data_IF_771772631470
#
_entry.id   IF_771772631470
#
_cell.length_a   1.000
_cell.length_b   1.000
_cell.length_c   1.000
_cell.angle_alpha   90.00
_cell.angle_beta   90.00
_cell.angle_gamma   90.00
#
_symmetry.space_group_name_H-M   'P 1'
#
loop_
_entity.id
_entity.type
_entity.pdbx_description
1 polymer ?
#
# COMPACT_ATOMS: atom_id res chain seq x y z
N UNK A 1 -12.48 22.10 19.61
CA UNK A 1 -12.49 21.30 18.02
C UNK A 1 -11.41 21.84 17.47
N UNK A 2 -10.77 20.80 17.64
CA UNK A 2 -9.33 21.17 16.36
C UNK A 2 -10.09 20.56 15.33
N UNK A 3 -10.23 21.40 13.97
CA UNK A 3 -10.37 21.00 12.84
C UNK A 3 -9.97 20.02 12.37
N UNK A 4 -10.70 18.86 12.37
CA UNK A 4 -10.49 17.48 11.56
C UNK A 4 -10.44 18.06 9.95
N UNK A 5 -9.66 17.74 9.81
CA UNK A 5 -8.90 17.62 8.30
C UNK A 5 -10.35 16.99 7.23
N UNK A 6 -11.16 15.86 7.64
CA UNK A 6 -11.78 14.93 7.15
C UNK A 6 -12.99 15.63 6.51
N UNK A 7 -13.61 15.50 5.16
CA UNK A 7 -14.92 15.89 4.65
C UNK A 7 -15.68 14.91 5.25
N UNK A 8 -16.48 15.94 5.81
CA UNK A 8 -17.46 15.30 6.24
C UNK A 8 -19.03 15.64 5.14
N UNK A 9 -19.44 14.22 5.30
CA UNK A 9 -20.62 13.55 4.63
C UNK A 9 -21.95 14.06 5.90
N UNK A 10 -22.58 14.79 5.45
CA UNK A 10 -24.18 15.04 7.18
C UNK A 10 -25.37 14.71 6.23
N UNK A 11 -26.06 14.17 6.97
CA UNK A 11 -27.27 13.27 7.30
C UNK A 11 -28.10 14.21 7.97
N UNK A 12 -28.79 14.71 7.32
CA UNK A 12 -29.99 15.76 7.53
C UNK A 12 -31.36 14.89 7.39
N UNK A 13 -31.59 14.70 9.08
CA UNK A 13 -33.63 13.83 8.62
C UNK A 13 -34.11 14.77 9.29
N UNK A 14 -34.75 15.66 8.36
CA UNK A 14 -35.31 16.86 8.62
C UNK A 14 -37.16 16.47 8.32
N UNK A 15 -37.26 16.28 9.33
CA UNK A 15 -38.52 16.26 10.24
C UNK A 15 -38.73 18.24 11.00
N UNK A 16 -37.89 19.04 10.12
CA UNK A 16 -37.26 20.38 10.38
C UNK A 16 -37.17 20.75 11.57
N UNK A 17 -35.97 21.81 11.06
CA UNK A 17 -35.15 22.59 12.16
C UNK A 17 -33.60 22.25 13.03
N UNK A 18 -33.65 21.24 12.31
CA UNK A 18 -31.87 20.74 12.47
C UNK A 18 -30.93 22.23 12.52
N UNK A 19 -30.37 22.79 13.54
CA UNK A 19 -29.57 24.16 13.11
C UNK A 19 -28.62 23.88 12.21
N UNK A 20 -28.29 24.55 10.97
CA UNK A 20 -27.38 24.66 10.09
C UNK A 20 -25.74 24.86 11.22
N UNK A 21 -25.20 23.94 10.88
CA UNK A 21 -23.67 23.91 11.60
C UNK A 21 -23.06 25.40 11.20
N UNK A 22 -22.89 25.92 12.34
CA UNK A 22 -22.66 27.26 12.17
C UNK A 22 -21.17 27.18 11.23
N UNK A 23 -20.06 25.61 11.13
CA UNK A 23 -19.58 25.59 10.89
C UNK A 23 -19.58 24.56 9.46
N UNK A 24 -19.68 25.10 8.39
CA UNK A 24 -19.78 24.49 7.07
C UNK A 24 -18.61 24.10 6.45
N UNK A 25 -17.66 24.36 7.11
CA UNK A 25 -15.99 24.35 6.81
C UNK A 25 -15.65 22.55 6.54
N UNK A 26 -15.32 21.79 5.48
CA UNK A 26 -14.87 20.45 5.30
C UNK A 26 -16.40 19.23 5.20
N UNK A 27 -17.74 20.14 4.69
CA UNK A 27 -18.66 19.63 4.57
C UNK A 27 -18.52 19.04 2.45
N UNK A 28 -18.55 18.06 2.89
CA UNK A 28 -18.33 17.50 0.84
C UNK A 28 -19.52 17.49 0.10
N UNK A 29 -20.76 16.70 0.83
CA UNK A 29 -21.83 16.67 0.68
C UNK A 29 -23.25 16.63 1.95
N UNK A 30 -24.34 16.81 1.19
CA UNK A 30 -25.67 17.09 2.31
C UNK A 30 -26.35 15.82 1.56
N UNK A 31 -26.85 14.93 2.32
CA UNK A 31 -28.11 13.86 2.18
C UNK A 31 -29.22 14.18 2.99
N UNK A 32 -30.61 14.60 2.64
CA UNK A 32 -31.26 14.91 3.00
C UNK A 32 -32.72 14.07 2.60
N UNK A 33 -34.10 14.08 3.44
CA UNK A 33 -35.25 13.47 3.47
C UNK A 33 -36.47 14.21 3.03
N UNK A 34 -36.17 15.42 2.37
CA UNK A 34 -37.21 16.34 2.09
C UNK A 34 -36.98 17.51 2.68
N UNK A 35 -38.18 18.31 2.31
CA UNK A 35 -38.02 20.17 2.27
C UNK A 35 -37.53 20.73 3.52
N UNK A 36 -35.57 20.76 3.89
CA UNK A 36 -35.21 21.54 4.77
C UNK A 36 -34.48 23.24 4.17
N UNK A 37 -34.43 23.96 5.02
CA UNK A 37 -33.72 24.84 4.38
C UNK A 37 -32.10 24.67 3.78
N UNK A 38 -32.29 24.35 2.30
CA UNK A 38 -31.23 23.85 1.65
C UNK A 38 -29.64 24.63 0.80
N UNK A 39 -31.17 25.68 0.89
CA UNK A 39 -30.37 27.29 0.06
C UNK A 39 -28.78 27.44 0.44
N UNK A 40 -28.63 27.61 1.83
CA UNK A 40 -26.94 28.13 2.71
C UNK A 40 -26.02 27.27 1.43
N UNK A 41 -26.03 25.98 1.56
CA UNK A 41 -25.69 24.58 1.14
C UNK A 41 -25.41 24.67 -0.14
N UNK A 42 -26.50 25.18 -1.28
CA UNK A 42 -26.61 24.55 -2.92
C UNK A 42 -25.68 26.85 -2.71
N UNK A 43 -25.44 27.55 -2.29
CA UNK A 43 -25.27 28.85 -2.61
C UNK A 43 -23.71 28.74 -2.61
N UNK A 44 -23.35 27.33 -1.58
CA UNK A 44 -21.93 26.95 -1.29
C UNK A 44 -21.23 26.04 -2.29
N UNK A 45 -22.08 25.42 -3.21
CA UNK A 45 -21.68 24.51 -4.43
C UNK A 45 -21.67 23.06 -3.78
N UNK A 46 -22.16 22.67 -2.74
CA UNK A 46 -22.15 21.86 -2.05
C UNK A 46 -23.39 20.83 -2.28
N UNK A 47 -22.55 19.67 -2.58
CA UNK A 47 -23.80 18.63 -3.52
C UNK A 47 -24.56 18.20 -2.44
N UNK A 48 -26.30 18.03 -2.95
CA UNK A 48 -26.97 17.55 -2.11
C UNK A 48 -27.86 16.08 -2.88
N UNK A 49 -27.85 15.36 -1.62
CA UNK A 49 -28.62 14.01 -2.70
C UNK A 49 -30.02 14.15 -1.94
N UNK A 50 -31.09 13.15 -2.49
CA UNK A 50 -32.12 12.76 -1.22
C UNK A 50 -31.80 11.44 -0.73
N UNK A 51 -32.02 11.40 0.22
CA UNK A 51 -31.77 9.66 0.75
C UNK A 51 -32.15 8.46 -0.18
N UNK A 52 -33.27 8.48 -1.48
CA UNK A 52 -33.14 7.23 -1.70
C UNK A 52 -32.32 7.63 -3.00
N UNK A 53 -31.50 8.61 -3.61
CA UNK A 53 -30.77 8.54 -3.94
C UNK A 53 -29.67 7.54 -3.78
N UNK A 54 -29.70 6.64 -3.09
CA UNK A 54 -28.35 5.47 -3.05
C UNK A 54 -27.25 5.29 -3.94
N UNK A 55 -27.57 5.09 -5.30
CA UNK A 55 -26.68 5.08 -5.88
C UNK A 55 -25.92 6.22 -6.37
N UNK A 56 -26.15 7.28 -6.26
CA UNK A 56 -26.02 8.65 -6.42
C UNK A 56 -24.86 9.31 -5.27
N UNK A 57 -25.35 8.58 -3.97
CA UNK A 57 -24.83 8.98 -3.28
C UNK A 57 -23.22 8.34 -3.21
N UNK A 58 -23.44 6.96 -3.38
CA UNK A 58 -22.27 6.27 -3.45
C UNK A 58 -21.39 6.36 -4.53
N UNK A 59 -22.08 6.31 -5.16
CA UNK A 59 -20.69 7.03 -6.64
C UNK A 59 -20.65 8.44 -6.40
N UNK A 60 -20.90 9.29 -5.47
CA UNK A 60 -20.23 10.30 -4.91
C UNK A 60 -19.28 10.45 -3.51
N UNK A 61 -19.95 9.05 -3.08
CA UNK A 61 -18.92 9.18 -2.02
C UNK A 61 -17.46 8.40 -2.76
N UNK A 62 -17.91 7.15 -3.01
CA UNK A 62 -16.56 6.55 -3.85
C UNK A 62 -15.68 7.25 -4.64
N UNK A 63 -16.19 8.20 -5.61
CA UNK A 63 -15.30 9.54 -6.57
C UNK A 63 -14.28 10.53 -5.40
N UNK A 64 -15.30 10.59 -4.07
CA UNK A 64 -14.37 11.90 -3.49
C UNK A 64 -13.80 11.02 -2.78
N UNK A 65 -13.71 9.85 -2.11
CA UNK A 65 -12.46 9.25 -1.44
C UNK A 65 -11.59 8.92 -2.42
N UNK A 66 -12.26 8.37 -3.49
CA UNK A 66 -10.42 8.17 -4.34
C UNK A 66 -9.79 9.03 -4.76
N UNK A 67 -10.67 10.50 -5.18
CA UNK A 67 -9.88 11.92 -5.30
C UNK A 67 -8.94 12.28 -4.19
N UNK A 68 -9.18 12.42 -3.08
CA UNK A 68 -8.73 12.40 -1.64
C UNK A 68 -7.46 11.74 -1.40
N UNK A 69 -7.66 10.64 -1.87
CA UNK A 69 -6.25 9.22 -1.73
C UNK A 69 -5.18 10.23 -1.16
N UNK A 70 -4.65 9.29 -0.60
CA UNK A 70 -3.39 9.87 0.62
C UNK A 70 -2.46 9.58 -0.73
N UNK A 71 -1.39 10.45 -0.64
CA UNK A 71 -0.01 10.45 -1.48
C UNK A 71 1.02 8.79 -1.30
N UNK A 72 1.04 8.26 -2.43
CA UNK A 72 1.40 6.98 -2.55
C UNK A 72 3.16 7.47 -2.02
N UNK A 73 3.43 6.71 -1.05
CA UNK A 73 5.28 6.62 -0.98
C UNK A 73 5.29 4.92 -1.33
N UNK A 74 6.74 4.84 -1.56
CA UNK A 74 7.39 3.43 -1.68
C UNK A 74 8.38 3.12 -0.75
N UNK A 75 8.36 1.84 -0.53
CA UNK A 75 9.65 1.20 0.19
C UNK A 75 10.37 -0.15 -0.28
N UNK A 76 11.58 -0.42 -0.12
CA UNK A 76 11.77 -1.77 -0.66
C UNK A 76 12.34 -2.25 0.34
N UNK A 77 11.81 -2.90 1.08
CA UNK A 77 12.45 -3.93 2.16
C UNK A 77 13.88 -4.55 2.08
N UNK A 78 15.11 -3.77 2.50
CA UNK A 78 15.86 -4.26 2.13
C UNK A 78 16.68 -5.29 3.67
N UNK A 79 15.99 -6.86 4.19
CA UNK A 79 16.61 -7.36 5.69
C UNK A 79 16.50 -8.82 4.95
N UNK A 80 16.99 -9.48 6.35
CA UNK A 80 16.72 -10.32 6.44
C UNK A 80 17.81 -11.35 6.56
N UNK A 81 17.98 -12.13 7.77
CA UNK A 81 19.06 -13.09 8.32
C UNK A 81 19.75 -13.48 7.10
N UNK A 82 20.36 -13.41 6.29
CA UNK A 82 20.51 -14.28 4.54
C UNK A 82 21.68 -15.42 5.38
N UNK A 83 21.64 -15.93 6.43
CA UNK A 83 22.63 -16.79 6.52
C UNK A 83 22.68 -18.13 6.73
N UNK A 84 21.83 -18.30 5.30
CA UNK A 84 21.91 -19.48 4.44
C UNK A 84 22.90 -19.37 3.44
N UNK A 85 22.88 -17.89 2.80
CA UNK A 85 23.31 -17.44 1.33
C UNK A 85 24.53 -17.42 1.52
N UNK A 86 25.55 -16.77 2.44
CA UNK A 86 26.98 -16.18 2.87
C UNK A 86 26.98 -14.87 2.24
N UNK A 87 25.95 -14.48 1.45
CA UNK A 87 25.82 -13.03 0.67
C UNK A 87 24.79 -12.66 1.40
N UNK A 88 24.85 -11.40 1.51
CA UNK A 88 23.31 -10.13 1.72
C UNK A 88 23.00 -10.42 0.40
N UNK A 89 21.44 -10.97 0.95
CA UNK A 89 20.26 -11.07 -0.42
C UNK A 89 20.01 -9.59 -1.26
N UNK A 90 20.46 -8.53 -0.68
CA UNK A 90 19.99 -7.16 -1.13
C UNK A 90 21.49 -6.75 -2.19
N UNK A 91 22.44 -8.13 -2.12
CA UNK A 91 23.44 -8.06 -2.99
C UNK A 91 23.78 -8.72 -4.01
N UNK A 92 22.59 -9.56 -4.07
CA UNK A 92 22.11 -10.36 -5.41
C UNK A 92 21.39 -9.50 -6.92
N UNK A 93 22.60 -9.37 -7.81
CA UNK A 93 22.54 -9.15 -9.10
C UNK A 93 21.92 -10.14 -9.54
N UNK A 94 20.73 -9.56 -10.85
CA UNK A 94 19.47 -10.39 -11.69
C UNK A 94 20.26 -9.32 -13.18
N UNK A 95 21.00 -10.10 -14.04
CA UNK A 95 20.64 -9.34 -15.50
C UNK A 95 21.44 -7.92 -15.35
N UNK A 96 22.61 -8.11 -13.84
CA UNK A 96 23.80 -6.66 -13.91
C UNK A 96 23.00 -6.19 -13.21
N UNK A 97 21.97 -5.93 -12.81
CA UNK A 97 21.63 -5.20 -11.49
C UNK A 97 20.98 -5.33 -10.19
N UNK A 98 20.82 -5.07 -9.02
CA UNK A 98 20.76 -5.57 -8.01
C UNK A 98 19.20 -5.70 -7.80
N UNK A 99 18.60 -6.63 -6.97
CA UNK A 99 17.24 -6.79 -6.90
C UNK A 99 16.56 -5.78 -6.41
N UNK A 100 17.43 -4.94 -5.80
CA UNK A 100 17.20 -3.94 -4.63
C UNK A 100 16.54 -2.63 -5.81
N UNK A 101 18.07 -2.39 -6.52
CA UNK A 101 17.93 -1.54 -7.92
C UNK A 101 16.80 -1.86 -8.86
N UNK A 102 16.56 -2.84 -9.11
CA UNK A 102 15.38 -3.24 -9.60
C UNK A 102 14.12 -2.70 -8.83
N UNK A 103 13.71 -3.35 -7.74
CA UNK A 103 12.44 -3.12 -7.11
C UNK A 103 12.53 -1.32 -6.83
N UNK A 104 13.46 -0.35 -6.79
CA UNK A 104 13.41 0.73 -6.85
C UNK A 104 13.18 1.39 -7.92
N UNK A 105 13.29 0.93 -8.94
CA UNK A 105 13.19 1.52 -10.16
C UNK A 105 11.70 0.65 -10.78
N UNK A 106 11.31 0.13 -10.46
CA UNK A 106 9.61 -0.41 -10.33
C UNK A 106 8.51 1.06 -9.27
N UNK A 107 9.39 1.00 -7.97
CA UNK A 107 8.25 1.29 -7.46
C UNK A 107 8.37 2.93 -7.73
N UNK A 108 9.46 3.87 -8.54
CA UNK A 108 9.55 4.90 -8.52
C UNK A 108 8.67 5.30 -9.85
N UNK A 109 8.17 4.35 -10.25
CA UNK A 109 7.32 4.94 -11.64
C UNK A 109 5.99 5.13 -10.74
N UNK A 110 5.35 4.89 -9.79
CA UNK A 110 4.13 4.91 -9.44
C UNK A 110 3.95 5.38 -7.79
N UNK A 111 5.38 5.88 -7.22
CA UNK A 111 5.27 6.47 -5.81
C UNK A 111 5.75 8.05 -6.17
N UNK A 112 5.48 8.92 -5.13
CA UNK A 112 6.11 9.93 -5.58
C UNK A 112 7.66 10.11 -4.63
N UNK A 113 8.03 9.12 -3.62
CA UNK A 113 9.14 9.40 -3.06
C UNK A 113 9.35 7.23 -2.84
N UNK A 114 10.30 7.16 -3.04
CA UNK A 114 10.91 5.54 -2.37
C UNK A 114 11.83 5.51 -1.54
N UNK A 115 11.92 4.61 -0.49
CA UNK A 115 12.74 4.54 0.80
C UNK A 115 13.28 2.81 0.31
N UNK A 116 14.53 2.92 1.09
CA UNK A 116 15.03 1.31 1.84
C UNK A 116 14.50 1.78 3.04
N UNK A 117 13.69 0.35 3.59
CA UNK A 117 13.56 -0.38 4.86
C UNK A 117 14.61 -1.21 5.07
N UNK A 118 15.58 -0.93 6.25
CA UNK A 118 16.22 -1.87 6.47
C UNK A 118 16.61 -1.71 7.63
N UNK A 119 17.32 -3.15 9.10
CA UNK A 119 17.96 -2.71 9.90
C UNK A 119 18.60 -1.69 10.41
N UNK A 120 19.22 -1.16 11.26
CA UNK A 120 20.49 0.17 11.81
C UNK A 120 21.53 -0.40 11.66
N UNK A 121 21.90 -2.01 11.75
CA UNK A 121 22.94 -2.23 11.42
C UNK A 121 23.35 -3.07 10.19
N UNK A 122 22.63 -3.22 9.35
CA UNK A 122 22.99 -3.75 8.25
C UNK A 122 23.94 -2.82 7.55
N UNK A 123 25.03 -2.94 6.72
CA UNK A 123 25.74 -2.60 5.98
C UNK A 123 25.55 -2.50 4.73
N UNK A 124 24.83 -1.42 4.34
CA UNK A 124 23.88 -0.94 2.72
C UNK A 124 25.54 -1.03 1.24
N UNK A 125 26.44 -1.02 1.94
CA UNK A 125 27.92 -0.81 0.57
C UNK A 125 27.19 -0.29 0.09
N UNK A 126 27.30 -1.02 -1.58
CA UNK A 126 27.43 -0.58 -2.88
C UNK A 126 25.96 0.00 -3.19
N UNK A 127 24.68 -0.50 -2.29
CA UNK A 127 23.64 0.77 -2.40
C UNK A 127 23.11 1.67 -1.96
N UNK A 128 24.11 2.23 -1.34
CA UNK A 128 24.25 3.89 -1.23
C UNK A 128 24.76 4.99 -2.42
N UNK A 129 25.35 4.19 -4.02
CA UNK A 129 25.09 4.11 -4.80
C UNK A 129 23.96 4.66 -5.66
N UNK A 130 22.85 4.61 -5.05
CA UNK A 130 21.66 4.17 -5.29
C UNK A 130 21.10 6.15 -5.30
N UNK A 131 21.85 6.77 -6.34
CA UNK A 131 21.52 8.27 -6.21
C UNK A 131 20.05 8.48 -5.82
N UNK A 132 19.73 9.68 -4.55
CA UNK A 132 18.26 10.25 -4.16
C UNK A 132 17.55 9.55 -3.79
N UNK A 133 18.31 8.02 -2.90
CA UNK A 133 17.20 7.06 -2.22
C UNK A 133 17.39 7.44 -0.66
N UNK A 134 16.48 7.40 0.39
CA UNK A 134 16.92 8.03 1.31
C UNK A 134 16.44 6.42 2.10
N UNK A 135 16.94 6.08 3.50
CA UNK A 135 17.32 5.10 3.97
C UNK A 135 16.38 5.43 5.27
N UNK A 136 15.58 4.45 6.03
CA UNK A 136 14.72 4.57 7.01
C UNK A 136 15.21 3.19 7.64
N UNK A 137 15.69 3.12 9.31
CA UNK A 137 15.92 2.81 9.71
C UNK A 137 15.10 1.91 10.96
N UNK A 138 14.71 0.56 10.54
CA UNK A 138 13.67 -0.39 11.66
C UNK A 138 13.77 -0.24 13.17
N UNK A 139 12.73 0.68 13.41
CA UNK A 139 12.73 1.03 15.26
C UNK A 139 12.46 -0.30 16.05
N UNK A 140 11.41 -1.08 15.73
CA UNK A 140 10.85 -2.23 16.12
C UNK A 140 12.06 -3.30 15.51
N UNK A 141 12.65 -3.63 16.34
CA UNK A 141 13.64 -4.60 16.12
C UNK A 141 13.39 -5.72 16.06
N UNK A 142 13.43 -6.88 15.44
CA UNK A 142 13.21 -8.27 14.92
C UNK A 142 11.73 -8.79 15.25
N UNK A 143 10.98 -7.31 14.62
CA UNK A 143 9.47 -7.92 14.29
C UNK A 143 9.18 -8.32 12.65
N UNK A 144 10.34 -8.68 12.17
CA UNK A 144 10.08 -8.80 10.92
C UNK A 144 9.57 -7.40 9.87
N UNK A 145 9.19 -8.02 8.91
CA UNK A 145 8.08 -6.94 7.91
C UNK A 145 7.12 -5.95 8.71
N UNK A 146 6.84 -6.62 9.60
CA UNK A 146 5.86 -5.64 10.97
C UNK A 146 6.56 -4.68 11.21
N UNK A 147 8.04 -5.37 12.08
CA UNK A 147 8.26 -3.73 12.33
C UNK A 147 8.82 -2.94 11.26
N UNK A 148 9.24 -3.35 10.39
CA UNK A 148 9.58 -2.22 9.12
C UNK A 148 8.65 -1.27 8.64
N UNK A 149 7.54 -1.88 8.56
CA UNK A 149 5.89 -1.36 7.97
C UNK A 149 5.42 -0.05 8.96
N UNK A 150 5.31 -0.80 10.54
CA UNK A 150 5.10 0.08 11.66
C UNK A 150 6.25 1.48 11.93
N UNK A 151 7.46 0.95 11.44
CA UNK A 151 8.48 2.44 11.36
C UNK A 151 7.89 3.38 10.68
N UNK A 152 7.87 2.71 9.40
CA UNK A 152 7.70 3.78 7.91
C UNK A 152 6.25 4.77 7.95
N UNK A 153 4.85 3.77 8.45
CA UNK A 153 3.97 4.52 8.85
C UNK A 153 3.70 5.20 9.91
N UNK A 154 4.58 5.05 11.37
CA UNK A 154 5.48 5.94 12.41
C UNK A 154 5.74 7.15 12.18
N UNK A 155 6.14 7.13 11.12
CA UNK A 155 7.09 8.43 10.46
C UNK A 155 6.55 9.26 9.64
N UNK A 156 5.46 8.44 8.65
CA UNK A 156 4.75 9.43 7.79
C UNK A 156 3.06 8.92 7.93
N UNK A 157 2.83 9.34 8.87
CA UNK A 157 1.26 8.59 9.24
C UNK A 157 0.28 8.63 8.37
N UNK A 158 0.15 9.52 7.04
CA UNK A 158 -0.54 10.18 6.25
C UNK A 158 -0.22 9.97 5.28
N UNK A 159 0.63 8.85 4.65
CA UNK A 159 0.53 8.74 3.54
C UNK A 159 0.93 7.22 2.97
N UNK A 160 0.35 6.76 1.93
CA UNK A 160 -0.19 5.14 1.73
C UNK A 160 1.07 4.63 1.66
N UNK A 161 1.84 3.27 1.27
CA UNK A 161 2.57 2.97 1.67
C UNK A 161 2.60 1.95 0.31
N UNK A 162 3.42 1.92 -0.67
CA UNK A 162 3.45 0.83 -2.07
C UNK A 162 5.13 0.10 -1.31
N UNK A 163 4.66 -1.05 -0.86
CA UNK A 163 5.92 -1.97 -0.79
C UNK A 163 6.24 -3.28 -1.54
N UNK A 164 7.34 -3.27 -1.60
CA UNK A 164 8.65 -4.87 -2.10
C UNK A 164 9.22 -4.89 -0.97
N UNK A 165 9.45 -6.23 -1.20
CA UNK A 165 11.26 -7.02 -0.78
C UNK A 165 11.92 -7.41 -1.94
N UNK A 166 12.90 -6.74 -1.69
CA UNK A 166 14.48 -6.71 -2.43
C UNK A 166 14.74 -8.55 -3.36
N UNK A 167 14.55 -9.16 -2.62
CA UNK A 167 14.22 -11.06 -3.19
C UNK A 167 13.28 -11.40 -3.74
N UNK A 168 12.24 -10.45 -4.59
CA UNK A 168 11.34 -11.08 -5.36
C UNK A 168 11.41 -10.45 -6.87
N UNK A 169 12.66 -11.02 -7.59
CA UNK A 169 13.61 -10.05 -8.65
C UNK A 169 12.20 -10.43 -9.48
N UNK A 170 11.51 -11.35 -9.76
CA UNK A 170 10.53 -11.98 -11.03
C UNK A 170 9.11 -10.65 -11.04
N UNK A 171 9.07 -9.96 -10.18
CA UNK A 171 8.10 -8.71 -10.40
C UNK A 171 8.28 -7.96 -11.16
N UNK A 172 7.19 -7.31 -12.12
CA UNK A 172 7.15 -7.06 -13.13
C UNK A 172 6.96 -5.60 -13.01
N UNK A 173 6.85 -4.23 -14.00
CA UNK A 173 6.17 -3.25 -14.09
C UNK A 173 4.77 -3.63 -13.72
N UNK A 174 3.81 -4.20 -14.76
CA UNK A 174 2.57 -4.62 -14.93
C UNK A 174 1.88 -5.13 -13.57
N UNK A 175 2.75 -6.13 -12.75
CA UNK A 175 2.30 -6.17 -11.61
C UNK A 175 2.41 -4.89 -10.64
N UNK A 176 2.97 -4.16 -10.76
CA UNK A 176 2.63 -2.90 -10.00
C UNK A 176 2.11 -2.05 -10.43
N UNK A 177 1.61 -1.52 -11.66
CA UNK A 177 0.45 -0.98 -12.28
C UNK A 177 -0.55 -1.75 -11.82
N UNK A 178 -1.14 -2.65 -11.96
CA UNK A 178 -1.62 -3.37 -11.56
C UNK A 178 -2.32 -3.10 -10.07
N UNK A 179 -2.08 -3.34 -9.44
CA UNK A 179 -2.43 -2.78 -7.57
C UNK A 179 -2.25 -1.35 -7.68
N UNK A 180 -1.51 -0.70 -8.31
CA UNK A 180 -1.44 0.84 -8.69
C UNK A 180 -3.30 1.11 -9.25
N UNK A 181 -3.49 0.59 -10.01
CA UNK A 181 -4.83 0.77 -11.09
C UNK A 181 -6.00 0.56 -10.24
N UNK A 182 -5.59 -0.62 -8.94
CA UNK A 182 -6.86 -1.59 -8.18
C UNK A 182 -6.87 -1.04 -6.80
N UNK A 183 -5.81 0.09 -6.74
CA UNK A 183 -6.22 0.55 -5.42
C UNK A 183 -7.22 1.19 -4.81
N UNK A 184 -7.41 0.90 -3.55
CA UNK A 184 -9.02 1.40 -2.80
C UNK A 184 -8.49 2.12 -1.41
N UNK A 185 -8.55 3.05 -1.46
CA UNK A 185 -8.32 4.03 -0.19
C UNK A 185 -9.53 3.51 0.46
N UNK A 186 -10.72 2.78 0.43
CA UNK A 186 -11.94 2.90 1.23
C UNK A 186 -11.40 1.44 1.96
N UNK A 187 -10.38 0.92 1.53
CA UNK A 187 -10.09 -0.13 2.48
C UNK A 187 -8.67 -0.09 3.31
N UNK A 188 -8.42 -1.01 3.79
CA UNK A 188 -7.13 -1.35 4.50
C UNK A 188 -5.43 -0.96 3.70
N UNK A 189 -6.24 -1.33 2.79
CA UNK A 189 -4.90 -1.98 1.57
C UNK A 189 -5.56 -2.46 0.46
N UNK A 190 -4.51 -2.54 -0.88
CA UNK A 190 -4.85 -3.59 -1.60
C UNK A 190 -4.09 -4.52 -1.64
N UNK A 191 -4.00 -5.63 -1.81
CA UNK A 191 -2.85 -6.45 -1.72
C UNK A 191 -3.49 -7.91 -2.50
N UNK A 192 -2.29 -8.70 -3.16
CA UNK A 192 -2.40 -9.91 -4.16
C UNK A 192 -2.78 -10.84 -3.18
N UNK A 193 -3.70 -11.83 -3.98
CA UNK A 193 -3.79 -13.12 -3.10
C UNK A 193 -3.81 -14.34 -3.97
N UNK A 194 -3.13 -15.43 -3.51
CA UNK A 194 -2.82 -16.73 -4.22
C UNK A 194 -3.87 -17.48 -4.13
N UNK A 195 -4.60 -18.30 -4.24
CA UNK A 195 -5.29 -19.12 -4.12
C UNK A 195 -4.99 -20.58 -3.32
N UNK A 196 -4.90 -21.36 -2.50
CA UNK A 196 -4.48 -22.32 -1.64
C UNK A 196 -3.52 -22.01 -0.79
N UNK A 197 -2.90 -22.72 -0.19
CA UNK A 197 -2.02 -22.68 0.95
C UNK A 197 -0.67 -21.51 1.15
N UNK A 198 -0.78 -20.14 0.52
CA UNK A 198 0.14 -19.33 0.34
C UNK A 198 -0.68 -18.07 0.65
N UNK A 199 -2.07 -18.05 0.84
CA UNK A 199 -2.38 -16.94 1.11
C UNK A 199 -2.30 -15.43 0.61
N UNK A 200 -2.14 -14.60 1.56
CA UNK A 200 -1.99 -13.29 1.20
C UNK A 200 -0.47 -13.04 0.73
N UNK A 201 -0.19 -12.26 0.04
CA UNK A 201 1.19 -11.68 -0.80
C UNK A 201 1.60 -10.19 0.27
N UNK A 202 1.90 -9.86 1.01
CA UNK A 202 2.38 -9.04 1.98
C UNK A 202 3.18 -7.76 1.28
N UNK A 203 3.96 -8.77 0.74
CA UNK A 203 5.49 -7.91 0.13
C UNK A 203 5.36 -7.55 -1.24
N UNK A 204 3.93 -7.45 -1.81
CA UNK A 204 3.48 -6.18 -3.08
C UNK A 204 1.89 -6.05 -2.44
N UNK A 205 1.94 -5.06 -2.34
CA UNK A 205 0.70 -4.50 -1.74
C UNK A 205 0.68 -3.16 -1.21
N UNK A 206 -0.21 -2.45 -1.56
CA UNK A 206 -0.50 -1.04 -0.68
C UNK A 206 -1.34 -1.19 0.45
N UNK A 207 -0.47 -0.51 1.64
CA UNK A 207 -1.11 -0.16 2.89
C UNK A 207 -1.45 1.73 2.75
N UNK A 208 -2.93 1.30 3.36
CA UNK A 208 -3.55 2.63 3.38
C UNK A 208 -2.95 3.14 4.73
N UNK A 209 -3.21 5.03 4.88
CA UNK A 209 -2.32 5.38 6.10
C UNK A 209 -3.65 5.10 7.46
N UNK A 210 -4.92 4.42 7.62
CA UNK A 210 -5.63 3.39 8.35
C UNK A 210 -5.42 2.77 8.52
N UNK A 211 -4.42 1.96 8.33
CA UNK A 211 -3.93 0.21 8.75
C UNK A 211 -2.98 0.44 9.51
N UNK A 212 -2.60 1.64 10.42
CA UNK A 212 -1.22 1.87 10.96
C UNK A 212 -1.88 1.30 12.55
N UNK A 213 -3.52 1.77 13.15
CA UNK A 213 -3.69 1.41 14.05
C UNK A 213 -4.11 0.02 14.38
N UNK A 214 -4.76 -0.73 13.33
CA UNK A 214 -4.71 -2.50 13.25
C UNK A 214 -3.78 -3.03 13.54
N UNK A 215 -2.23 -2.25 13.02
CA UNK A 215 -0.96 -2.88 12.70
C UNK A 215 -0.21 -2.92 13.91
N UNK A 216 -0.36 -1.67 15.16
CA UNK A 216 0.07 -1.52 15.89
C UNK A 216 -0.82 -2.61 17.13
N UNK A 217 -2.05 -2.18 16.90
CA UNK A 217 -2.82 -3.53 17.54
C UNK A 217 -2.29 -4.87 17.33
N UNK A 218 -2.09 -5.00 16.48
CA UNK A 218 -1.37 -6.82 16.52
C UNK A 218 -0.13 -6.69 17.00
N UNK A 219 0.92 -5.37 16.61
CA UNK A 219 2.51 -5.80 17.26
C UNK A 219 2.25 -5.62 18.86
N UNK A 220 1.18 -4.96 19.72
CA UNK A 220 0.91 -4.99 20.54
C UNK A 220 0.50 -6.76 21.42
N UNK A 221 -0.11 -7.34 20.11
CA UNK A 221 -0.42 -8.91 20.66
C UNK A 221 0.90 -10.07 20.28
N UNK A 222 1.53 -9.35 19.73
CA UNK A 222 2.96 -10.20 19.02
C UNK A 222 2.48 -11.00 17.80
N UNK A 223 1.31 -10.26 17.14
CA UNK A 223 1.17 -10.64 16.20
C UNK A 223 1.88 -10.49 15.00
N UNK A 224 2.72 -11.11 14.71
CA UNK A 224 4.42 -10.60 13.18
C UNK A 224 3.68 -11.31 12.07
N UNK A 225 2.66 -11.46 11.81
CA UNK A 225 2.00 -12.07 10.24
C UNK A 225 1.53 -11.24 9.28
N UNK A 226 2.06 -10.52 8.51
CA UNK A 226 1.35 -9.40 7.74
C UNK A 226 0.26 -10.09 7.34
N UNK A 227 0.21 -11.56 7.09
CA UNK A 227 -0.66 -12.07 6.20
C UNK A 227 -1.90 -12.32 6.67
N UNK A 228 -1.34 -12.49 8.37
CA UNK A 228 -2.79 -12.80 9.04
C UNK A 228 -3.09 -11.13 9.55
N UNK A 229 -2.73 -10.24 10.04
CA UNK A 229 -3.05 -9.39 10.02
C UNK A 229 -3.80 -8.62 8.54
N UNK A 230 -3.82 -9.02 7.42
CA UNK A 230 -4.02 -8.84 5.84
C UNK A 230 -5.30 -9.41 5.93
N UNK A 231 -5.46 -10.49 6.36
CA UNK A 231 -7.14 -11.74 6.40
C UNK A 231 -7.69 -11.43 7.18
N UNK A 232 -7.37 -10.39 7.94
CA UNK A 232 -8.48 -10.55 9.70
C UNK A 232 -9.39 -9.18 9.16
N UNK A 233 -8.27 -8.50 7.58
CA UNK A 233 -9.10 -6.65 7.75
C UNK A 233 -9.59 -6.77 6.36
N UNK A 234 -10.82 -6.01 6.15
CA UNK A 234 -11.12 -5.17 5.03
C UNK A 234 -10.12 -5.38 3.58
N UNK A 235 -9.23 -5.99 3.03
CA UNK A 235 -8.11 -5.55 2.24
C UNK A 235 -9.03 -5.70 0.62
N UNK A 236 -8.64 -4.79 -0.32
CA UNK A 236 -8.79 -5.32 -1.61
C UNK A 236 -7.93 -6.46 -2.01
N UNK A 237 -8.77 -7.50 -2.62
CA UNK A 237 -7.82 -8.63 -3.00
C UNK A 237 -7.89 -8.55 -4.12
N UNK A 238 -6.37 -9.14 -5.10
CA UNK A 238 -6.47 -9.25 -6.38
C UNK A 238 -5.99 -10.23 -6.29
N UNK A 239 -6.38 -10.98 -7.33
CA UNK A 239 -6.21 -12.78 -7.63
C UNK A 239 -5.00 -12.72 -8.63
N UNK A 240 -4.34 -13.75 -8.07
CA UNK A 240 -2.85 -14.11 -9.12
C UNK A 240 -3.68 -15.45 -10.11
N UNK A 241 -2.76 -15.28 -10.96
CA UNK A 241 -3.75 -16.30 -12.45
C UNK A 241 -2.33 -17.34 -11.88
N UNK A 242 -2.62 -18.94 -11.93
CA UNK A 242 -1.74 -20.28 -11.49
C UNK A 242 -0.47 -19.63 -12.39
N UNK A 243 -0.52 -19.27 -13.60
CA UNK A 243 0.60 -19.32 -14.38
C UNK A 243 1.81 -18.18 -14.03
N UNK A 244 0.87 -16.90 -12.67
CA UNK A 244 2.55 -16.02 -12.44
C UNK A 244 2.39 -16.57 -10.91
N UNK A 245 2.10 -17.04 -10.13
CA UNK A 245 2.06 -17.88 -8.98
C UNK A 245 3.87 -17.61 -8.66
N UNK A 246 4.59 -17.98 -9.74
CA UNK A 246 6.01 -18.13 -9.77
C UNK A 246 6.57 -16.55 -9.09
N UNK A 247 5.75 -15.61 -9.78
CA UNK A 247 6.74 -14.36 -9.88
C UNK A 247 6.27 -13.48 -8.75
N UNK A 248 5.58 -13.67 -7.41
CA UNK A 248 5.85 -13.56 -6.31
C UNK A 248 6.42 -14.77 -4.74
N UNK A 249 7.15 -15.24 -5.67
CA UNK A 249 7.94 -16.09 -5.00
C UNK A 249 9.17 -15.36 -4.55
N UNK A 250 9.57 -15.80 -3.12
CA UNK A 250 10.81 -14.50 -2.80
C UNK A 250 12.36 -15.59 -2.77
N UNK A 251 13.36 -15.56 -2.75
CA UNK A 251 14.44 -15.86 -3.04
C UNK A 251 15.35 -16.09 -1.91
N UNK A 252 14.97 -17.81 -1.33
CA UNK A 252 15.48 -17.98 -0.54
C UNK A 252 16.93 -18.10 -0.15
N UNK A 253 17.28 -19.30 -1.24
CA UNK A 253 18.51 -20.37 -1.30
C UNK A 253 19.57 -19.97 -2.66
N UNK A 254 20.54 -19.87 -2.42
CA UNK A 254 21.40 -19.90 -3.76
C UNK A 254 20.78 -20.33 -5.09
N UNK A 255 20.33 -21.93 -4.13
CA UNK A 255 19.67 -22.97 -5.53
C UNK A 255 18.57 -22.41 -6.32
N UNK A 256 17.56 -21.42 -5.44
CA UNK A 256 16.76 -20.88 -5.83
C UNK A 256 17.03 -19.31 -6.60
N UNK A 257 18.41 -19.16 -6.18
CA UNK A 257 19.02 -17.79 -7.14
C UNK A 257 19.62 -18.42 -8.52
N UNK A 258 20.41 -19.48 -8.80
CA UNK A 258 20.39 -19.97 -10.03
C UNK A 258 19.48 -20.61 -11.09
N UNK A 259 18.46 -21.39 -10.49
CA UNK A 259 17.50 -21.80 -11.09
C UNK A 259 16.45 -20.80 -11.45
N UNK A 260 16.32 -19.87 -11.04
CA UNK A 260 15.81 -18.38 -11.46
C UNK A 260 16.57 -17.51 -12.29
N UNK A 261 17.86 -17.21 -12.40
CA UNK A 261 18.82 -16.98 -13.38
C UNK A 261 18.83 -17.39 -14.49
N UNK A 262 19.14 -19.06 -14.51
CA UNK A 262 18.74 -19.77 -15.39
C UNK A 262 17.19 -19.76 -16.14
N UNK A 263 16.36 -19.33 -15.26
CA UNK A 263 15.14 -18.83 -16.37
C UNK A 263 14.81 -17.48 -16.89
N UNK A 264 15.20 -16.33 -16.45
CA UNK A 264 15.34 -14.76 -17.04
C UNK A 264 16.32 -15.15 -18.01
N UNK A 265 17.25 -15.60 -18.54
CA UNK A 265 17.50 -15.68 -19.58
C UNK A 265 17.11 -16.82 -20.50
N UNK A 266 16.65 -17.58 -19.90
CA UNK A 266 15.05 -18.32 -21.46
C UNK A 266 14.31 -17.78 -21.55
N UNK A 267 13.77 -16.60 -20.60
CA UNK A 267 12.62 -15.91 -20.98
C UNK A 267 12.89 -14.70 -22.35
N UNK A 268 14.39 -14.25 -21.86
CA UNK A 268 14.86 -13.28 -22.52
C UNK A 268 14.61 -13.17 -24.18
N UNK A 269 15.29 -14.78 -24.08
CA UNK A 269 15.56 -15.70 -25.36
C UNK A 269 14.49 -15.62 -26.16
N UNK A 270 13.36 -15.61 -26.05
CA UNK A 270 12.15 -16.32 -26.65
C UNK A 270 11.16 -15.05 -26.90
N UNK A 271 11.66 -13.85 -26.76
CA UNK A 271 10.67 -12.66 -26.87
C UNK A 271 11.22 -12.16 -29.14
N UNK A 272 10.59 -12.85 -29.36
CA UNK A 272 10.97 -12.33 -31.06
C UNK A 272 10.97 -10.85 -31.36
N UNK A 273 12.20 -10.63 -31.74
CA UNK A 273 12.51 -8.85 -32.30
C UNK A 273 11.38 -8.63 -33.54
#
# INVERSE_FOLDING_TARGET
YKQSPFNKIVFLDAKGKLPIPHDSQGICAIVHQGAGVLEPFIERGIPLFHRDEVEKIFGFVNGHFRNCASELFGAVFVGGQSTRMGKPKFSLTYDGISGTEKAVKLLSKFCNKVFLSSRADLDMGSLTKINNIERIDDEHINMGPVGGLATLMGQFPNKAWMITACDMPLLKEDDFETIFQKRDPLRYGTCYVQKGRFGYEPMCAIYEPKFIVPLFEAMSRRELSLSSIIEALPFKKLKIDEADRSKFMNINTLEDYEKRNKRIVLYQNKEPS
#
